data_IF_647257206408
#
_entry.id   IF_647257206408
#
_cell.length_a   1.000
_cell.length_b   1.000
_cell.length_c   1.000
_cell.angle_alpha   90.00
_cell.angle_beta   90.00
_cell.angle_gamma   90.00
#
_symmetry.space_group_name_H-M   'P 1'
#
loop_
_entity.id
_entity.type
_entity.pdbx_description
1 polymer ?
#
# COMPACT_ATOMS: atom_id res chain seq x y z
N UNK A 1 -82.38 -1.19 -21.87
CA UNK A 1 -81.66 -0.26 -21.03
C UNK A 1 -80.72 -1.30 -20.03
N UNK A 2 -80.92 -2.34 -19.65
CA UNK A 2 -79.97 -3.02 -18.60
C UNK A 2 -78.89 -3.72 -19.08
N UNK A 3 -78.69 -3.71 -21.35
CA UNK A 3 -77.54 -4.21 -21.58
C UNK A 3 -76.77 -3.14 -21.91
N UNK A 4 -76.90 -1.83 -22.21
CA UNK A 4 -76.12 -0.82 -21.98
C UNK A 4 -75.38 -0.49 -21.11
N UNK A 5 -75.93 -0.71 -19.70
CA UNK A 5 -75.28 -0.54 -18.74
C UNK A 5 -73.95 -1.55 -18.25
N UNK A 6 -74.46 -3.33 -18.56
CA UNK A 6 -73.45 -3.64 -18.73
C UNK A 6 -72.24 -3.86 -19.73
N UNK A 7 -72.48 -3.52 -21.04
CA UNK A 7 -71.69 -3.04 -21.99
C UNK A 7 -70.79 -2.24 -21.37
N UNK A 8 -71.22 -0.51 -21.02
CA UNK A 8 -70.46 0.62 -20.44
C UNK A 8 -69.65 -0.34 -19.36
N UNK A 9 -69.81 -0.72 -18.07
CA UNK A 9 -69.11 -1.88 -17.12
C UNK A 9 -68.01 -2.59 -17.47
N UNK A 10 -68.29 -3.18 -18.32
CA UNK A 10 -67.32 -4.19 -18.89
C UNK A 10 -66.36 -3.38 -19.73
N UNK A 11 -66.56 -2.84 -20.05
CA UNK A 11 -65.72 -1.47 -21.10
C UNK A 11 -64.85 -0.85 -20.28
N UNK A 12 -65.07 -0.32 -19.26
CA UNK A 12 -64.60 0.47 -17.73
C UNK A 12 -63.94 -0.56 -17.25
N UNK A 13 -63.98 -1.97 -16.64
CA UNK A 13 -63.30 -2.83 -16.44
C UNK A 13 -62.19 -3.10 -17.05
N UNK A 14 -62.46 -3.34 -18.37
CA UNK A 14 -61.48 -3.56 -19.38
C UNK A 14 -60.28 -2.42 -19.61
N UNK A 15 -60.44 -1.43 -19.80
CA UNK A 15 -59.58 0.05 -19.39
C UNK A 15 -58.98 0.15 -18.45
N UNK A 16 -59.74 -0.31 -17.13
CA UNK A 16 -59.39 -0.18 -15.81
C UNK A 16 -57.98 -1.35 -15.69
N UNK A 17 -58.24 -2.55 -16.41
CA UNK A 17 -57.31 -3.78 -16.16
C UNK A 17 -56.48 -3.62 -17.27
N UNK A 18 -56.77 -3.01 -18.43
CA UNK A 18 -55.40 -2.21 -19.39
C UNK A 18 -54.50 -1.26 -18.54
N UNK A 19 -55.17 -0.04 -18.20
CA UNK A 19 -54.42 0.86 -17.15
C UNK A 19 -54.20 1.06 -16.08
N UNK A 20 -53.98 -0.35 -14.93
CA UNK A 20 -53.28 -0.90 -14.12
C UNK A 20 -52.22 -1.64 -14.07
N UNK A 21 -52.04 -2.39 -15.92
CA UNK A 21 -50.77 -2.95 -16.76
C UNK A 21 -50.00 -1.63 -17.28
N UNK A 22 -50.80 -1.11 -17.30
CA UNK A 22 -50.06 0.43 -18.22
C UNK A 22 -49.17 0.93 -16.56
N UNK A 23 -49.85 1.07 -15.61
CA UNK A 23 -49.23 1.58 -14.70
C UNK A 23 -48.02 0.57 -13.40
N UNK A 24 -48.18 -0.41 -13.68
CA UNK A 24 -47.96 -1.43 -13.67
C UNK A 24 -45.79 -1.77 -14.16
N UNK A 25 -45.93 -1.07 -15.28
CA UNK A 25 -45.53 -1.28 -16.57
C UNK A 25 -44.83 -0.21 -15.76
N UNK A 26 -44.93 1.17 -16.18
CA UNK A 26 -44.88 2.58 -15.50
C UNK A 26 -43.57 2.15 -14.20
N UNK A 27 -44.46 1.72 -13.23
CA UNK A 27 -43.57 1.49 -11.82
C UNK A 27 -42.49 0.60 -11.96
N UNK A 28 -42.60 -0.18 -12.98
CA UNK A 28 -41.22 -1.18 -13.09
C UNK A 28 -40.58 -0.95 -13.81
N UNK A 29 -40.78 -0.04 -15.20
CA UNK A 29 -39.31 1.14 -15.83
C UNK A 29 -39.26 2.20 -14.70
N UNK A 30 -39.54 2.94 -13.88
CA UNK A 30 -38.80 3.64 -12.66
C UNK A 30 -38.28 2.95 -11.96
N UNK A 31 -38.61 2.11 -11.51
CA UNK A 31 -37.75 1.26 -10.52
C UNK A 31 -37.03 0.83 -10.65
N UNK A 32 -36.60 0.12 -12.06
CA UNK A 32 -35.39 -0.80 -13.04
C UNK A 32 -34.54 0.61 -13.66
N UNK A 33 -34.85 1.73 -13.42
CA UNK A 33 -34.29 3.28 -14.13
C UNK A 33 -33.37 3.18 -12.85
N UNK A 34 -34.12 3.40 -11.19
CA UNK A 34 -33.42 3.51 -10.19
C UNK A 34 -32.39 3.32 -9.94
N UNK A 35 -32.66 1.54 -10.08
CA UNK A 35 -31.42 0.73 -9.70
C UNK A 35 -30.12 0.97 -10.96
N UNK A 36 -30.67 0.86 -11.90
CA UNK A 36 -29.61 1.56 -12.86
C UNK A 36 -28.76 2.54 -12.63
N UNK A 37 -29.54 3.55 -12.64
CA UNK A 37 -28.80 4.78 -11.72
C UNK A 37 -27.92 4.32 -10.79
N UNK A 38 -28.44 3.97 -9.44
CA UNK A 38 -27.97 3.97 -7.88
C UNK A 38 -26.85 2.72 -8.68
N UNK A 39 -26.52 2.19 -9.38
CA UNK A 39 -25.47 0.74 -9.67
C UNK A 39 -24.39 1.48 -10.38
N UNK A 40 -24.75 2.61 -11.29
CA UNK A 40 -23.79 3.08 -12.03
C UNK A 40 -23.68 4.24 -10.87
N UNK A 41 -24.39 5.11 -10.62
CA UNK A 41 -23.37 6.09 -9.69
C UNK A 41 -22.33 5.12 -8.49
N UNK A 42 -22.84 4.37 -7.83
CA UNK A 42 -22.26 3.12 -7.17
C UNK A 42 -20.82 3.10 -7.58
N UNK A 43 -20.77 2.61 -8.82
CA UNK A 43 -19.80 2.01 -9.74
C UNK A 43 -18.73 3.06 -9.69
N UNK A 44 -19.25 4.04 -10.37
CA UNK A 44 -18.03 5.57 -10.30
C UNK A 44 -17.92 6.09 -9.15
N UNK A 45 -18.35 6.13 -8.05
CA UNK A 45 -18.26 6.38 -6.77
C UNK A 45 -16.57 5.57 -6.18
N UNK A 46 -17.25 4.06 -6.83
CA UNK A 46 -16.33 3.40 -6.40
C UNK A 46 -15.12 2.99 -7.37
N UNK A 47 -15.06 4.02 -8.79
CA UNK A 47 -13.65 4.29 -9.62
C UNK A 47 -12.97 5.35 -8.49
N UNK A 48 -13.76 6.09 -8.28
CA UNK A 48 -13.16 7.87 -7.98
C UNK A 48 -12.94 7.42 -6.50
N UNK A 49 -13.25 6.77 -5.56
CA UNK A 49 -12.52 6.74 -4.86
C UNK A 49 -11.09 5.91 -4.82
N UNK A 50 -10.97 4.26 -5.84
CA UNK A 50 -9.95 3.95 -6.08
C UNK A 50 -9.06 4.62 -6.18
N UNK A 51 -9.26 5.43 -7.55
CA UNK A 51 -8.39 6.43 -8.14
C UNK A 51 -7.71 7.40 -7.15
N UNK A 52 -9.00 8.25 -6.57
CA UNK A 52 -8.53 9.44 -5.77
C UNK A 52 -7.84 8.60 -4.30
N UNK A 53 -8.31 7.93 -3.51
CA UNK A 53 -7.36 7.54 -2.24
C UNK A 53 -6.25 6.06 -2.59
N UNK A 54 -6.14 5.51 -3.61
CA UNK A 54 -4.95 4.82 -4.50
C UNK A 54 -4.06 6.08 -4.68
N UNK A 55 -4.39 6.75 -5.37
CA UNK A 55 -3.23 7.45 -5.78
C UNK A 55 -2.57 8.28 -4.79
N UNK A 56 -3.27 8.90 -4.11
CA UNK A 56 -2.73 9.74 -2.91
C UNK A 56 -1.88 9.11 -1.73
N UNK A 57 -2.61 7.89 -1.32
CA UNK A 57 -1.88 7.00 -0.33
C UNK A 57 -0.64 6.21 -1.00
N UNK A 58 -0.29 5.95 -2.62
CA UNK A 58 0.95 5.63 -3.11
C UNK A 58 1.66 6.57 -3.04
N UNK A 59 1.37 7.32 -3.24
CA UNK A 59 2.01 9.24 -3.63
C UNK A 59 3.01 9.17 -1.94
N UNK A 60 1.99 9.42 -1.02
CA UNK A 60 2.15 9.56 0.56
C UNK A 60 3.43 8.69 0.92
N UNK A 61 2.69 6.88 0.71
CA UNK A 61 3.65 6.38 1.12
C UNK A 61 5.07 6.10 0.30
N UNK A 62 5.31 6.77 -1.13
CA UNK A 62 6.41 6.44 -1.88
C UNK A 62 7.64 7.65 -1.52
N UNK A 63 6.55 8.84 -1.09
CA UNK A 63 7.41 9.86 -0.52
C UNK A 63 7.81 9.89 1.37
N UNK A 64 6.95 8.94 1.84
CA UNK A 64 7.61 8.75 3.20
C UNK A 64 9.04 8.02 3.08
N UNK A 65 9.06 6.95 1.62
CA UNK A 65 10.31 5.86 1.66
C UNK A 65 9.54 4.67 2.36
N UNK A 66 8.40 4.08 1.92
CA UNK A 66 7.76 3.26 2.84
C UNK A 66 7.38 2.16 1.14
N UNK A 67 7.64 0.91 1.66
CA UNK A 67 7.07 -0.12 0.15
C UNK A 67 5.72 0.05 0.30
N UNK A 68 4.88 0.51 -0.90
CA UNK A 68 3.67 0.77 -1.34
C UNK A 68 2.53 -0.30 -1.53
N UNK A 69 3.38 -1.66 -1.84
CA UNK A 69 2.74 -2.69 -1.31
C UNK A 69 2.13 -3.41 -0.03
N UNK A 70 2.76 -2.85 0.74
CA UNK A 70 3.02 -3.72 1.88
C UNK A 70 1.98 -2.12 2.61
N UNK A 71 2.21 -1.16 2.52
CA UNK A 71 1.33 -0.20 3.79
C UNK A 71 0.23 0.58 2.79
N UNK A 72 -0.33 0.26 1.43
CA UNK A 72 -1.37 0.22 1.07
C UNK A 72 -2.75 0.13 1.51
N UNK A 73 -2.88 -1.41 1.70
CA UNK A 73 -4.22 -1.63 1.89
C UNK A 73 -4.09 -1.39 3.64
N UNK A 74 -3.00 -0.90 4.73
CA UNK A 74 -3.51 -0.57 6.22
C UNK A 74 -3.80 0.85 6.04
N UNK A 75 -2.77 1.89 4.89
CA UNK A 75 -3.01 3.04 4.72
C UNK A 75 -4.48 3.30 4.40
N UNK A 76 -4.85 2.41 3.48
CA UNK A 76 -6.23 3.05 2.92
C UNK A 76 -7.40 2.60 4.36
N UNK A 77 -7.61 1.76 4.92
CA UNK A 77 -8.17 1.28 5.66
C UNK A 77 -8.19 2.16 6.99
N UNK A 78 -7.42 3.31 7.26
CA UNK A 78 -7.19 4.10 7.46
C UNK A 78 -8.00 5.73 7.28
N UNK A 79 -8.55 5.30 5.72
CA UNK A 79 -8.76 6.67 5.06
C UNK A 79 -10.71 6.30 4.87
N UNK A 80 -11.32 7.48 3.82
CA UNK A 80 -12.23 7.40 3.57
C UNK A 80 -12.66 8.48 2.24
N UNK A 81 -13.20 8.34 1.52
CA UNK A 81 -13.52 9.02 0.55
C UNK A 81 -14.78 10.00 1.37
N UNK A 82 -14.38 11.58 1.88
CA UNK A 82 -15.54 12.30 1.63
C UNK A 82 -15.68 12.99 0.95
N UNK A 83 -17.28 13.43 0.81
CA UNK A 83 -17.96 14.45 0.04
C UNK A 83 -18.31 15.26 0.49
N UNK A 84 -17.67 16.79 0.25
CA UNK A 84 -18.33 17.87 1.23
C UNK A 84 -18.33 18.51 -0.11
N UNK A 85 -19.55 19.17 -0.47
CA UNK A 85 -20.07 20.33 -1.61
C UNK A 85 -20.12 20.05 -3.20
N UNK A 86 -20.24 18.83 -3.38
CA UNK A 86 -20.15 17.95 -4.51
C UNK A 86 -18.72 17.82 -5.05
N UNK A 87 -17.70 17.80 -4.19
CA UNK A 87 -16.20 17.76 -4.54
C UNK A 87 -15.90 16.29 -3.63
N UNK A 88 -15.17 15.22 -4.22
CA UNK A 88 -15.08 14.27 -3.77
C UNK A 88 -13.03 14.71 -2.88
N UNK A 89 -13.05 14.52 -1.38
CA UNK A 89 -11.51 14.85 -0.85
C UNK A 89 -11.74 13.41 0.20
N UNK A 90 -10.15 13.35 0.19
CA UNK A 90 -9.81 12.23 1.22
C UNK A 90 -9.84 12.80 2.61
N UNK A 91 -9.93 11.95 3.86
CA UNK A 91 -10.50 11.98 5.25
C UNK A 91 -9.97 10.63 5.66
N UNK A 92 -8.76 11.21 6.71
CA UNK A 92 -8.22 10.25 7.51
C UNK A 92 -9.11 9.70 8.71
N UNK A 93 -8.98 8.48 9.14
CA UNK A 93 -9.57 7.74 10.20
C UNK A 93 -8.86 7.61 11.14
N UNK A 94 -9.17 7.49 12.55
CA UNK A 94 -8.58 7.18 13.99
C UNK A 94 -8.51 5.51 14.01
N UNK A 95 -7.86 4.90 14.76
CA UNK A 95 -8.37 3.49 15.10
C UNK A 95 -9.67 2.88 15.56
N UNK A 96 -10.77 3.97 15.70
CA UNK A 96 -11.99 3.71 16.46
C UNK A 96 -12.72 4.23 15.10
N UNK A 97 -12.24 4.25 13.78
CA UNK A 97 -12.73 4.53 12.60
C UNK A 97 -13.86 5.86 12.68
N UNK A 98 -13.23 6.72 13.43
CA UNK A 98 -13.75 8.10 13.89
C UNK A 98 -12.69 8.91 12.93
N UNK A 99 -13.21 10.35 11.78
CA UNK A 99 -13.15 11.38 10.96
C UNK A 99 -12.01 12.09 12.43
N UNK A 100 -10.75 12.27 11.59
CA UNK A 100 -9.85 13.48 12.52
C UNK A 100 -9.58 14.10 11.61
N UNK A 101 -10.12 15.00 11.58
CA UNK A 101 -9.86 16.75 11.43
C UNK A 101 -8.38 17.13 10.99
N UNK A 102 -8.50 17.51 9.99
CA UNK A 102 -6.67 17.95 10.18
C UNK A 102 -5.40 17.37 9.96
N UNK A 103 -5.74 15.69 9.91
CA UNK A 103 -4.35 14.91 10.24
C UNK A 103 -4.59 14.54 8.37
N UNK A 104 -3.42 14.10 7.85
CA UNK A 104 -3.28 13.70 6.65
C UNK A 104 -2.44 12.21 6.59
N UNK A 105 -2.01 11.60 5.74
CA UNK A 105 -1.49 10.22 5.51
C UNK A 105 -0.34 10.53 5.67
N UNK A 106 0.77 11.81 5.55
CA UNK A 106 2.07 11.58 6.25
C UNK A 106 1.77 11.65 7.93
N UNK A 107 0.52 12.09 8.62
CA UNK A 107 0.22 11.72 10.01
C UNK A 107 0.61 9.97 10.21
N UNK A 108 -0.66 9.65 9.56
CA UNK A 108 -0.62 8.14 9.70
C UNK A 108 1.01 7.13 9.79
N UNK A 109 1.74 7.97 8.74
CA UNK A 109 2.77 7.49 8.15
C UNK A 109 3.76 7.24 9.06
N UNK A 110 3.52 8.19 9.74
CA UNK A 110 4.47 8.59 10.89
C UNK A 110 4.42 7.82 12.05
N UNK A 111 2.74 7.46 12.29
CA UNK A 111 2.61 6.56 13.11
C UNK A 111 2.88 5.10 13.12
N UNK A 112 3.01 4.47 11.62
CA UNK A 112 3.42 3.23 10.90
C UNK A 112 4.67 2.92 11.34
N UNK A 113 5.85 4.27 10.96
CA UNK A 113 6.86 4.39 11.30
C UNK A 113 7.91 4.24 13.03
N UNK A 114 7.16 4.20 14.00
CA UNK A 114 6.91 4.03 15.19
C UNK A 114 6.07 2.60 15.48
N UNK A 115 5.58 1.79 14.81
CA UNK A 115 4.93 0.72 15.11
C UNK A 115 5.88 -0.30 14.41
N UNK A 116 6.64 -1.15 15.39
CA UNK A 116 7.31 -1.99 15.17
C UNK A 116 6.74 -3.53 14.32
N UNK A 117 5.61 -3.13 13.87
CA UNK A 117 4.86 -4.18 12.88
C UNK A 117 4.91 -3.37 11.81
N UNK A 118 5.44 -2.30 11.96
CA UNK A 118 5.14 -1.76 9.80
C UNK A 118 6.56 -1.10 10.09
N UNK A 119 7.41 -1.05 10.98
CA UNK A 119 8.76 -0.18 10.35
C UNK A 119 9.85 -1.11 9.58
N UNK A 120 9.40 -2.49 9.44
CA UNK A 120 9.99 -3.04 8.67
C UNK A 120 9.80 -2.57 7.24
N UNK A 121 8.56 -2.13 6.47
CA UNK A 121 7.71 -1.66 5.31
C UNK A 121 8.59 -0.58 5.08
N UNK A 122 8.97 0.56 5.98
CA UNK A 122 9.96 1.60 5.71
C UNK A 122 11.48 0.95 5.47
N UNK A 123 12.41 1.96 4.17
CA UNK A 123 13.38 1.63 4.15
C UNK A 123 13.91 2.37 5.01
N UNK A 124 14.45 1.03 5.97
CA UNK A 124 15.39 1.24 6.82
C UNK A 124 16.92 2.19 6.02
N UNK A 125 16.95 3.34 6.85
CA UNK A 125 18.51 4.08 6.40
C UNK A 125 19.51 2.96 6.47
N UNK A 126 19.39 2.03 6.50
CA UNK A 126 21.04 0.92 6.32
C UNK A 126 21.06 0.94 5.35
N UNK A 127 22.04 1.24 5.24
CA UNK A 127 23.47 1.50 4.39
C UNK A 127 22.97 -0.02 3.55
N UNK A 128 23.38 -0.12 2.22
CA UNK A 128 23.45 -0.88 1.29
C UNK A 128 24.79 -2.27 2.14
N UNK A 129 23.84 -3.11 2.34
CA UNK A 129 23.97 -4.18 2.36
C UNK A 129 26.15 -4.73 2.24
N UNK A 130 26.75 -4.02 2.86
CA UNK A 130 27.97 -4.54 2.26
C UNK A 130 28.12 -6.80 2.84
N UNK A 131 28.39 -7.47 2.38
CA UNK A 131 27.96 -8.23 2.52
C UNK A 131 29.91 -8.66 3.04
N UNK A 132 30.45 -7.48 4.06
CA UNK A 132 31.42 -8.18 5.32
C UNK A 132 31.08 -9.32 5.53
N UNK A 133 31.68 -9.85 4.92
CA UNK A 133 32.16 -11.67 5.09
C UNK A 133 32.64 -11.91 6.97
N UNK A 134 31.45 -12.68 7.66
CA UNK A 134 32.01 -12.62 9.24
C UNK A 134 33.56 -12.76 9.38
N UNK A 135 33.99 -11.34 9.36
CA UNK A 135 35.29 -11.74 10.08
C UNK A 135 35.15 -11.66 11.31
N UNK A 136 35.34 -13.30 11.91
CA UNK A 136 35.23 -14.10 13.21
C UNK A 136 36.76 -13.48 13.71
N UNK A 137 36.40 -12.91 14.97
CA UNK A 137 36.73 -11.88 16.11
C UNK A 137 38.60 -12.46 15.68
N UNK A 138 39.20 -11.76 15.11
CA UNK A 138 40.88 -11.69 15.60
C UNK A 138 41.20 -10.87 16.05
N UNK A 139 41.41 -10.82 17.23
CA UNK A 139 42.03 -9.73 18.21
C UNK A 139 43.31 -9.12 17.34
N UNK A 140 43.42 -7.56 17.31
CA UNK A 140 44.49 -6.63 16.99
C UNK A 140 45.04 -7.47 17.94
N UNK A 141 46.12 -8.22 17.76
CA UNK A 141 47.94 -8.13 18.24
C UNK A 141 48.06 -8.51 16.70
N UNK A 142 49.38 -7.18 16.67
CA UNK A 142 50.55 -7.04 15.69
C UNK A 142 51.04 -8.51 14.98
N UNK A 143 50.06 -9.20 14.35
CA UNK A 143 50.86 -10.60 14.10
C UNK A 143 51.02 -10.68 12.98
N UNK A 144 52.10 -11.25 11.72
CA UNK A 144 52.64 -10.89 10.54
C UNK A 144 51.62 -12.47 9.89
N UNK A 145 50.80 -12.19 9.13
CA UNK A 145 49.47 -12.83 8.26
C UNK A 145 49.98 -14.21 7.48
N UNK A 146 51.86 -13.67 7.19
CA UNK A 146 52.72 -14.59 6.72
C UNK A 146 53.52 -15.34 7.65
N UNK A 147 53.43 -15.64 8.50
CA UNK A 147 53.96 -16.57 9.29
C UNK A 147 53.23 -17.62 9.83
N UNK A 148 54.05 -19.00 9.42
CA UNK A 148 53.34 -20.12 9.45
C UNK A 148 52.67 -20.22 11.05
N UNK A 149 51.77 -20.47 11.17
CA UNK A 149 51.29 -20.36 13.04
C UNK A 149 49.64 -20.27 12.94
N UNK A 150 49.28 -19.82 14.67
CA UNK A 150 48.05 -19.45 14.48
C UNK A 150 47.68 -17.99 13.96
N UNK A 151 48.15 -17.51 13.82
CA UNK A 151 48.18 -16.45 12.91
C UNK A 151 48.31 -16.57 11.18
N UNK A 152 48.50 -17.10 10.60
CA UNK A 152 48.60 -17.65 9.22
C UNK A 152 47.15 -17.96 8.38
N UNK A 153 46.72 -16.53 7.88
CA UNK A 153 45.69 -15.87 7.42
C UNK A 153 45.67 -15.71 6.03
N UNK A 154 45.19 -16.64 5.21
CA UNK A 154 45.45 -16.39 3.61
C UNK A 154 44.89 -15.14 3.34
N UNK A 155 43.36 -15.04 3.87
CA UNK A 155 42.27 -14.03 3.49
C UNK A 155 42.83 -12.26 3.67
N UNK A 156 43.81 -12.25 4.92
CA UNK A 156 44.59 -11.02 4.78
C UNK A 156 45.85 -11.19 4.27
N UNK A 157 46.53 -11.60 3.98
CA UNK A 157 47.74 -11.84 2.93
C UNK A 157 46.96 -11.70 1.32
N UNK A 158 45.84 -12.17 0.57
CA UNK A 158 45.40 -11.37 0.16
C UNK A 158 45.28 -10.14 -0.16
N UNK A 159 44.11 -9.76 0.70
CA UNK A 159 43.95 -8.24 0.60
C UNK A 159 45.32 -7.19 1.07
N UNK A 160 46.26 -7.82 1.85
CA UNK A 160 47.31 -7.19 2.04
C UNK A 160 48.18 -7.00 0.98
N UNK A 161 48.73 -8.38 -0.20
CA UNK A 161 49.16 -8.02 -1.45
C UNK A 161 48.15 -7.11 -2.45
N UNK A 162 46.93 -7.50 -2.36
CA UNK A 162 45.97 -6.22 -3.13
C UNK A 162 45.94 -5.14 -3.08
N UNK A 163 45.83 -4.68 -1.59
CA UNK A 163 45.60 -3.06 -1.44
C UNK A 163 46.90 -2.69 -0.74
N UNK A 164 47.59 -3.10 0.10
CA UNK A 164 48.56 -3.01 0.13
C UNK A 164 50.68 -3.44 0.25
N UNK A 165 50.70 -3.38 -1.50
CA UNK A 165 51.92 -4.77 -1.62
C UNK A 165 53.39 -4.48 -1.29
N UNK A 166 53.63 -2.96 -0.80
CA UNK A 166 54.47 -3.08 -0.07
C UNK A 166 55.03 -3.18 1.07
N UNK A 167 54.07 -3.27 1.89
CA UNK A 167 53.87 -3.94 3.20
C UNK A 167 53.41 -5.47 3.66
N UNK A 168 52.96 -5.88 2.05
CA UNK A 168 52.65 -7.23 1.80
C UNK A 168 54.24 -7.69 1.80
N UNK A 169 55.09 -7.30 0.64
CA UNK A 169 56.61 -7.68 0.68
C UNK A 169 57.32 -7.90 1.72
N UNK A 170 57.07 -6.65 2.65
CA UNK A 170 57.79 -6.11 4.16
C UNK A 170 57.72 -7.86 5.38
N UNK A 171 56.35 -7.98 5.12
CA UNK A 171 56.04 -8.58 6.12
C UNK A 171 56.48 -10.45 6.03
N UNK A 172 56.28 -10.43 4.68
CA UNK A 172 56.94 -11.79 3.70
C UNK A 172 58.21 -12.26 3.51
N UNK A 173 58.96 -10.98 3.67
CA UNK A 173 60.63 -10.86 4.03
C UNK A 173 60.78 -11.45 5.23
N UNK A 174 59.85 -10.59 5.90
CA UNK A 174 60.24 -10.51 8.02
C UNK A 174 59.97 -11.89 8.36
N UNK A 175 59.20 -12.73 7.38
CA UNK A 175 58.41 -14.41 7.62
C UNK A 175 59.53 -15.15 6.86
N UNK A 176 60.02 -15.21 5.75
CA UNK A 176 61.37 -15.92 5.76
C UNK A 176 62.56 -15.71 6.20
N UNK A 177 62.91 -14.58 7.21
CA UNK A 177 63.78 -14.35 7.85
C UNK A 177 63.78 -15.19 8.91
N UNK A 178 62.83 -15.82 9.44
CA UNK A 178 62.83 -16.62 10.78
C UNK A 178 62.51 -18.03 10.47
#
# INVERSE_FOLDING_TARGET
MIADEQARETELARKSGEFDKLLAKEQQRYSEGEKNWKTRESSLVGIIDKSLRGEAAAKAIAEAGGSVELLLPHLLNRSRLSEKDGMFGVEVLDKDNLPMAGKSYADILEEFKKNDSFAGAFASKVATGTGAAAASGSKSTTANPFVRGPDYNVGEQMRLMKNEPDKAKRLQAEAAAK
#
